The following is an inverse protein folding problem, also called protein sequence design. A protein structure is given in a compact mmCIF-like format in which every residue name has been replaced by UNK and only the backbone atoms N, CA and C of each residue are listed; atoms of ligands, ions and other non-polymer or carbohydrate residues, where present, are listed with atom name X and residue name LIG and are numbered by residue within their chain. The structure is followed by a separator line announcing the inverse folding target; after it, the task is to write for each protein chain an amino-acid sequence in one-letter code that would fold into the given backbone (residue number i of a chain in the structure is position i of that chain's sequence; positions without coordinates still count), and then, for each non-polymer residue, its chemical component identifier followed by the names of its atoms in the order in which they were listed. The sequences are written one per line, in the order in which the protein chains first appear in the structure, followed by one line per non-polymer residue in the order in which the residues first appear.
data_IF_162139301421
#
_entry.id   IF_162139301421
#
_cell.length_a   1.000
_cell.length_b   1.000
_cell.length_c   1.000
_cell.angle_alpha   90.00
_cell.angle_beta   90.00
_cell.angle_gamma   90.00
#
_symmetry.space_group_name_H-M   'P 1'
#
loop_
_entity.id
_entity.type
_entity.pdbx_description
1 polymer ?
#
# COMPACT_ATOMS: atom_id res chain seq x y z
N UNK A 1 7.65 26.40 0.87
CA UNK A 1 6.07 26.50 1.49
C UNK A 1 6.37 25.33 2.16
N UNK A 2 5.31 25.03 3.34
CA UNK A 2 4.97 23.04 3.87
C UNK A 2 3.93 22.25 3.01
N UNK A 3 4.24 21.87 2.06
CA UNK A 3 3.32 20.54 1.66
C UNK A 3 2.69 19.70 2.86
N UNK A 4 1.57 19.42 2.34
CA UNK A 4 0.56 18.57 3.26
C UNK A 4 1.61 17.03 2.73
N UNK A 5 1.48 16.37 3.20
CA UNK A 5 2.18 15.19 3.33
C UNK A 5 0.97 14.03 3.93
N UNK A 6 0.47 13.03 3.03
CA UNK A 6 -0.46 11.97 3.38
C UNK A 6 0.61 10.97 2.99
N UNK A 7 0.99 10.08 4.88
CA UNK A 7 1.08 8.54 4.87
C UNK A 7 0.33 7.84 4.19
N UNK A 8 0.37 7.23 3.15
CA UNK A 8 -0.53 6.03 2.50
C UNK A 8 -0.73 5.05 2.65
N UNK A 9 0.26 3.81 3.41
CA UNK A 9 1.10 2.95 4.21
C UNK A 9 1.59 3.12 5.69
N UNK A 10 0.49 2.92 6.55
CA UNK A 10 0.96 2.83 8.21
C UNK A 10 0.65 1.67 8.88
N UNK A 11 0.74 1.01 9.56
CA UNK A 11 0.88 -0.84 9.87
C UNK A 11 0.13 -0.24 11.89
N UNK A 12 -0.50 -1.07 11.91
CA UNK A 12 -0.47 -0.73 13.46
C UNK A 12 -1.43 -2.35 13.93
N UNK A 13 -0.15 -2.86 14.67
CA UNK A 13 -1.06 -4.45 15.58
C UNK A 13 -0.94 -4.64 17.12
N UNK A 14 -1.85 -5.42 17.65
CA UNK A 14 -1.91 -5.78 18.92
C UNK A 14 -1.75 -7.45 19.21
N UNK A 15 -0.80 -7.68 19.31
CA UNK A 15 -0.35 -9.32 19.83
C UNK A 15 -1.60 -10.29 20.96
N UNK A 16 -1.72 -9.51 21.30
CA UNK A 16 -3.12 -9.17 22.38
C UNK A 16 -4.78 -9.06 22.42
N UNK A 17 -4.76 -8.35 20.50
CA UNK A 17 -6.20 -8.18 20.32
C UNK A 17 -5.90 -9.00 18.92
N UNK A 18 -5.24 -9.58 18.20
CA UNK A 18 -5.41 -10.28 17.29
C UNK A 18 -4.01 -10.99 17.06
N UNK A 19 -4.56 -12.17 16.13
CA UNK A 19 -3.45 -12.98 16.29
C UNK A 19 -2.79 -12.66 14.24
N UNK A 20 -1.49 -12.34 14.62
CA UNK A 20 -0.88 -12.07 13.00
C UNK A 20 0.33 -12.99 12.81
N UNK A 21 -0.35 -14.19 11.86
CA UNK A 21 0.15 -15.38 11.70
C UNK A 21 1.86 -15.38 10.90
N UNK A 22 1.36 -14.73 10.84
CA UNK A 22 3.31 -14.28 9.72
C UNK A 22 4.08 -13.87 10.92
N UNK A 23 4.02 -13.13 11.91
CA UNK A 23 4.76 -12.86 13.32
C UNK A 23 5.32 -14.04 14.32
N UNK A 24 4.31 -14.68 14.23
CA UNK A 24 4.50 -16.27 15.24
C UNK A 24 5.88 -16.95 14.86
N UNK A 25 6.82 -17.37 15.63
CA UNK A 25 8.02 -17.68 16.10
C UNK A 25 8.97 -17.37 15.43
N UNK A 26 8.93 -15.78 14.69
CA UNK A 26 9.91 -14.58 14.10
C UNK A 26 10.60 -14.13 15.39
N UNK A 27 12.10 -14.15 15.21
CA UNK A 27 12.96 -13.77 15.72
C UNK A 27 12.85 -12.03 15.33
N UNK A 28 11.83 -11.55 14.48
CA UNK A 28 12.33 -10.12 13.94
C UNK A 28 12.13 -9.43 14.64
N UNK A 29 12.56 -7.65 14.85
CA UNK A 29 11.89 -6.86 15.56
C UNK A 29 10.53 -6.49 15.26
N UNK A 30 10.03 -7.15 14.86
CA UNK A 30 8.68 -6.63 14.26
C UNK A 30 7.63 -7.37 14.72
N UNK A 31 7.89 -8.64 15.67
CA UNK A 31 7.71 -9.94 16.70
C UNK A 31 7.24 -8.83 17.91
N UNK A 32 6.65 -8.13 17.89
CA UNK A 32 5.76 -7.25 18.99
C UNK A 32 4.85 -6.50 18.76
N UNK A 33 3.89 -5.80 19.57
CA UNK A 33 2.93 -4.68 19.86
C UNK A 33 3.33 -3.28 18.69
N UNK A 34 2.43 -3.01 18.26
CA UNK A 34 3.42 -1.92 17.49
C UNK A 34 2.08 -0.53 17.20
N UNK A 35 2.31 0.49 17.61
CA UNK A 35 1.09 1.20 18.52
C UNK A 35 1.55 2.64 17.90
N UNK A 36 0.24 3.63 17.35
CA UNK A 36 0.63 5.01 16.45
C UNK A 36 0.77 5.53 17.46
N UNK A 37 1.29 5.85 18.48
CA UNK A 37 1.40 7.05 19.09
C UNK A 37 3.22 7.04 19.14
N UNK A 38 4.23 5.59 18.72
CA UNK A 38 5.33 5.44 18.93
C UNK A 38 6.45 6.29 17.58
N UNK A 39 5.04 6.76 16.63
CA UNK A 39 5.95 7.23 15.55
C UNK A 39 5.69 8.84 15.69
N UNK A 40 5.08 9.58 16.76
CA UNK A 40 3.99 10.22 16.71
C UNK A 40 5.07 11.95 16.53
N UNK A 41 6.53 11.85 17.48
CA UNK A 41 7.83 12.82 17.17
C UNK A 41 8.37 12.58 15.71
N UNK A 42 8.27 11.64 15.28
CA UNK A 42 8.91 11.33 14.07
C UNK A 42 8.11 11.25 13.00
N UNK A 43 7.20 11.34 12.53
CA UNK A 43 5.55 11.66 12.12
C UNK A 43 6.07 13.69 12.12
N UNK A 44 5.75 14.05 12.88
CA UNK A 44 5.22 15.97 13.12
C UNK A 44 6.72 15.82 12.51
N UNK A 45 7.81 15.43 13.10
CA UNK A 45 9.46 15.87 12.20
C UNK A 45 9.44 15.61 11.22
N UNK A 46 8.87 15.01 10.47
CA UNK A 46 8.50 14.63 8.74
C UNK A 46 7.92 15.18 8.41
N UNK A 47 7.17 16.09 8.92
CA UNK A 47 5.62 17.11 8.27
C UNK A 47 4.97 16.28 7.36
N UNK A 48 4.40 15.04 8.22
CA UNK A 48 3.23 14.08 7.46
C UNK A 48 2.17 14.26 8.75
N UNK A 49 1.41 15.03 7.86
CA UNK A 49 -0.18 15.78 8.52
C UNK A 49 -1.01 14.90 8.16
N UNK A 50 -1.24 13.75 7.89
CA UNK A 50 -2.59 12.83 7.49
C UNK A 50 -2.19 11.50 7.24
N UNK A 51 -2.17 10.11 7.05
CA UNK A 51 -2.27 8.90 6.91
C UNK A 51 -3.12 7.71 6.80
N UNK A 52 -3.25 6.86 5.86
CA UNK A 52 -4.29 5.95 6.21
C UNK A 52 -3.19 4.02 6.53
N UNK A 53 -3.80 3.91 7.43
CA UNK A 53 -3.94 2.65 8.09
C UNK A 53 -4.05 1.51 7.22
N UNK A 54 -3.36 0.61 6.90
CA UNK A 54 -3.29 -1.01 5.89
C UNK A 54 -3.21 -2.41 6.70
N UNK A 55 -4.36 -2.47 6.72
CA UNK A 55 -4.22 -3.89 7.14
C UNK A 55 -3.03 -5.27 7.21
N UNK A 56 -2.56 -5.23 7.93
CA UNK A 56 -1.65 -6.46 8.56
C UNK A 56 -1.86 -7.93 8.36
N UNK A 57 -2.72 -8.42 8.39
CA UNK A 57 -3.53 -9.54 8.43
C UNK A 57 -4.66 -9.93 7.69
N UNK A 58 -4.58 -11.09 7.39
CA UNK A 58 -6.21 -11.43 6.35
C UNK A 58 -7.17 -11.54 7.55
N UNK A 59 -7.46 -10.80 8.27
CA UNK A 59 -9.09 -11.30 9.43
C UNK A 59 -9.73 -9.94 9.46
N UNK A 60 -10.96 -9.86 9.88
CA UNK A 60 -12.08 -8.85 10.25
C UNK A 60 -11.53 -7.98 11.26
N UNK A 61 -10.50 -8.65 12.36
CA UNK A 61 -10.43 -8.14 13.53
C UNK A 61 -8.97 -7.60 13.61
N UNK A 62 -8.26 -7.37 12.57
CA UNK A 62 -7.38 -6.79 12.21
C UNK A 62 -7.89 -5.32 11.55
N UNK A 63 -8.87 -4.90 10.88
CA UNK A 63 -9.97 -4.34 10.56
C UNK A 63 -10.39 -3.48 11.60
N UNK A 64 -11.08 -4.29 12.22
CA UNK A 64 -11.46 -3.23 13.35
C UNK A 64 -10.90 -2.84 14.52
N UNK A 65 -9.11 -3.51 14.55
CA UNK A 65 -8.24 -2.81 15.33
C UNK A 65 -7.87 -1.70 14.83
N UNK A 66 -7.54 -1.61 13.41
CA UNK A 66 -7.72 -0.33 12.90
C UNK A 66 -8.41 0.96 12.73
N UNK A 67 -9.62 0.62 12.65
CA UNK A 67 -10.39 1.64 12.95
C UNK A 67 -10.72 2.25 14.37
N UNK A 68 -10.57 1.49 15.32
CA UNK A 68 -11.08 2.11 16.82
C UNK A 68 -9.34 2.85 16.99
N UNK A 69 -7.95 2.33 16.55
CA UNK A 69 -6.85 3.08 16.48
C UNK A 69 -7.34 4.22 15.21
N UNK A 70 -7.81 4.41 14.56
CA UNK A 70 -8.25 5.59 13.77
C UNK A 70 -9.05 6.41 13.94
N UNK A 71 -9.60 6.19 14.47
CA UNK A 71 -10.95 6.90 15.29
C UNK A 71 -10.33 7.92 16.69
N UNK A 72 -9.48 7.28 16.90
CA UNK A 72 -8.39 7.83 18.55
C UNK A 72 -7.77 8.69 17.89
N UNK A 73 -7.00 9.04 17.03
CA UNK A 73 -6.10 9.29 16.32
C UNK A 73 -6.54 10.90 15.41
N UNK A 74 -5.58 11.97 15.56
CA UNK A 74 -5.98 13.49 15.07
C UNK A 74 -5.80 12.93 13.98
N UNK A 75 -5.40 12.63 12.80
CA UNK A 75 -4.42 12.56 11.79
C UNK A 75 -4.22 11.50 10.61
N UNK A 76 -4.87 10.13 11.42
CA UNK A 76 -5.64 9.02 10.32
C UNK A 76 -6.82 9.68 10.10
N UNK A 77 -6.59 9.35 8.49
CA UNK A 77 -7.96 9.75 7.70
C UNK A 77 -8.54 8.88 6.66
N UNK A 78 -7.64 7.51 6.77
CA UNK A 78 -8.32 6.35 6.24
C UNK A 78 -7.72 5.16 6.56
N UNK A 79 -8.66 4.06 6.63
CA UNK A 79 -8.14 2.56 7.01
C UNK A 79 -8.18 2.10 4.89
N UNK A 80 -7.61 0.90 5.16
CA UNK A 80 -7.56 -0.32 4.04
C UNK A 80 -7.76 -1.06 4.73
N UNK A 81 -9.05 -1.89 4.81
CA UNK A 81 -9.20 -2.84 5.76
C UNK A 81 -9.35 -4.71 4.88
N UNK A 82 -9.60 -5.51 5.54
CA UNK A 82 -9.87 -6.86 4.91
C UNK A 82 -11.36 -7.10 4.72
N UNK A 83 -11.34 -7.74 4.07
CA UNK A 83 -13.12 -8.29 3.52
C UNK A 83 -12.74 -9.92 3.14
N UNK A 84 -13.58 -10.88 3.53
CA UNK A 84 -13.79 -11.97 2.94
C UNK A 84 -14.05 -12.40 1.82
N UNK A 85 -13.09 -12.29 0.65
CA UNK A 85 -13.18 -12.10 -0.82
C UNK A 85 -13.31 -13.69 -1.32
N UNK A 86 -13.44 -14.14 -0.75
CA UNK A 86 -13.57 -15.81 -0.74
C UNK A 86 -14.95 -16.16 -1.02
N UNK A 87 -15.78 -14.87 -0.17
CA UNK A 87 -16.86 -15.27 0.03
C UNK A 87 -17.83 -13.84 -0.25
N UNK A 88 -18.00 -13.71 -1.19
CA UNK A 88 -19.20 -12.60 -2.34
C UNK A 88 -20.33 -12.17 -1.50
N UNK A 89 -20.95 -13.25 -1.34
CA UNK A 89 -21.73 -12.63 -0.40
C UNK A 89 -21.95 -12.24 1.24
N UNK A 90 -20.61 -12.85 1.87
CA UNK A 90 -20.62 -12.35 3.02
C UNK A 90 -19.84 -10.55 3.34
N UNK A 91 -19.21 -10.59 1.86
CA UNK A 91 -18.31 -9.45 1.38
C UNK A 91 -18.95 -8.42 1.37
N UNK A 92 -20.54 -8.69 0.21
CA UNK A 92 -21.47 -7.67 0.18
C UNK A 92 -22.15 -7.46 1.72
N UNK A 93 -22.41 -8.27 2.06
CA UNK A 93 -23.09 -8.05 3.24
C UNK A 93 -22.32 -7.17 4.51
N UNK A 94 -20.68 -7.50 4.28
CA UNK A 94 -20.38 -6.17 5.52
C UNK A 94 -19.87 -4.80 4.80
N UNK A 95 -19.79 -5.02 3.54
CA UNK A 95 -19.44 -3.85 3.01
C UNK A 95 -20.29 -2.78 3.17
N UNK A 96 -21.93 -3.50 2.46
CA UNK A 96 -23.14 -2.42 2.71
C UNK A 96 -23.55 -2.01 4.12
N UNK A 97 -23.81 -3.47 4.74
CA UNK A 97 -24.51 -2.78 6.15
C UNK A 97 -23.48 -2.40 7.08
N UNK A 98 -22.01 -2.18 6.96
CA UNK A 98 -21.21 -1.54 8.04
C UNK A 98 -20.25 -1.00 7.35
N UNK A 99 -19.73 -1.56 6.43
CA UNK A 99 -18.43 0.01 6.31
C UNK A 99 -18.73 0.88 5.31
N UNK A 100 -19.45 0.80 4.20
CA UNK A 100 -20.20 1.30 3.36
C UNK A 100 -20.98 3.24 4.39
N UNK A 101 -21.02 2.46 5.90
CA UNK A 101 -21.06 3.72 6.68
C UNK A 101 -20.21 4.17 7.60
N UNK A 102 -19.09 3.59 7.44
CA UNK A 102 -17.82 3.94 8.55
C UNK A 102 -16.98 5.08 7.52
N UNK A 103 -16.93 6.12 7.98
CA UNK A 103 -16.21 7.37 6.74
C UNK A 103 -14.71 6.91 6.72
N UNK A 104 -14.28 6.04 7.57
CA UNK A 104 -12.43 5.82 7.90
C UNK A 104 -12.24 4.89 6.54
N UNK A 105 -13.49 3.62 6.46
CA UNK A 105 -12.96 3.06 5.31
C UNK A 105 -13.11 3.34 3.93
N UNK A 106 -11.43 3.13 3.72
CA UNK A 106 -11.31 4.03 2.51
C UNK A 106 -10.65 2.93 1.42
N UNK A 107 -10.72 1.44 1.79
CA UNK A 107 -10.16 0.66 0.46
C UNK A 107 -10.07 -0.87 1.44
N UNK A 108 -9.97 -1.81 0.36
CA UNK A 108 -9.74 -3.05 0.84
C UNK A 108 -8.30 -3.66 0.39
N UNK A 109 -7.60 -4.49 1.19
CA UNK A 109 -6.44 -5.51 0.73
C UNK A 109 -6.14 -6.83 1.19
N UNK A 110 -5.73 -7.24 0.87
CA UNK A 110 -5.52 -8.90 0.70
C UNK A 110 -3.75 -9.44 0.59
N UNK A 111 -3.42 -9.83 1.76
CA UNK A 111 -2.04 -10.50 1.54
C UNK A 111 -1.85 -11.45 0.57
N UNK A 112 -2.33 -10.94 -0.85
CA UNK A 112 -1.78 -12.04 -1.86
C UNK A 112 -0.78 -12.80 -2.30
N UNK A 113 0.79 -12.13 -1.28
CA UNK A 113 1.91 -12.68 -1.21
C UNK A 113 1.83 -14.14 -0.58
N UNK A 114 1.20 -14.47 0.53
CA UNK A 114 1.12 -15.00 1.20
C UNK A 114 0.47 -16.57 1.12
N UNK A 115 -0.46 -16.09 -0.23
CA UNK A 115 -1.21 -17.05 -1.13
C UNK A 115 -0.87 -18.23 -1.73
N UNK A 116 -0.73 -19.72 -1.93
CA UNK A 116 0.29 -20.83 -2.40
C UNK A 116 0.08 -20.65 -4.01
N UNK A 117 -0.87 -20.00 -4.72
CA UNK A 117 -1.26 -19.72 -5.73
C UNK A 117 -1.17 -18.02 -6.39
N UNK A 118 -0.32 -17.73 -7.11
CA UNK A 118 -0.22 -16.62 -7.41
C UNK A 118 -1.53 -15.60 -8.20
N UNK A 119 -1.98 -16.75 -8.73
CA UNK A 119 -3.19 -16.59 -9.60
C UNK A 119 -4.33 -16.47 -8.33
N UNK A 120 -4.61 -16.09 -7.49
CA UNK A 120 -5.65 -16.32 -6.36
C UNK A 120 -6.83 -15.53 -6.46
N UNK A 121 -5.95 -13.74 -7.11
CA UNK A 121 -6.71 -12.73 -7.63
C UNK A 121 -8.18 -13.44 -8.46
N UNK A 122 -8.01 -14.34 -9.14
CA UNK A 122 -8.35 -15.31 -10.38
C UNK A 122 -9.61 -15.94 -9.72
N UNK A 123 -9.91 -16.78 -8.75
CA UNK A 123 -10.84 -17.06 -8.75
C UNK A 123 -12.03 -16.90 -8.58
N UNK A 124 -13.12 -17.59 -8.98
CA UNK A 124 -14.44 -16.59 -9.23
C UNK A 124 -15.13 -16.15 -8.27
N UNK A 125 -14.87 -16.80 -6.95
CA UNK A 125 -15.53 -15.44 -6.12
C UNK A 125 -15.07 -14.71 -5.65
N UNK A 126 -13.47 -14.34 -5.21
CA UNK A 126 -12.19 -13.29 -5.61
C UNK A 126 -12.79 -12.10 -6.98
N UNK A 127 -13.01 -12.81 -7.90
CA UNK A 127 -13.70 -11.66 -9.11
C UNK A 127 -15.22 -11.05 -8.65
N UNK A 128 -16.03 -12.14 -8.31
CA UNK A 128 -17.49 -11.56 -7.83
C UNK A 128 -17.26 -10.53 -6.92
N UNK A 129 -16.39 -10.48 -5.92
CA UNK A 129 -16.39 -9.77 -4.41
C UNK A 129 -15.01 -8.25 -4.83
N UNK A 130 -14.73 -8.71 -6.07
CA UNK A 130 -13.51 -7.40 -6.53
C UNK A 130 -14.80 -6.60 -7.40
N UNK A 131 -16.19 -7.41 -7.94
CA UNK A 131 -16.56 -6.40 -9.36
C UNK A 131 -17.75 -5.95 -7.79
N UNK A 132 -18.32 -6.57 -6.45
CA UNK A 132 -18.55 -5.71 -5.59
C UNK A 132 -17.81 -4.81 -5.21
N UNK A 133 -16.70 -4.40 -4.69
CA UNK A 133 -15.85 -3.49 -4.40
C UNK A 133 -15.91 -2.24 -5.46
N UNK A 134 -15.61 -2.83 -6.75
CA UNK A 134 -15.98 -1.91 -7.92
C UNK A 134 -16.90 -0.91 -8.30
N UNK A 135 -18.12 -1.67 -8.06
CA UNK A 135 -19.68 -1.07 -8.11
C UNK A 135 -19.85 0.02 -7.13
N UNK A 136 -19.36 -0.38 -6.05
CA UNK A 136 -19.16 1.05 -5.15
C UNK A 136 -17.91 1.69 -4.59
N UNK A 137 -17.29 1.68 -5.81
CA UNK A 137 -15.83 2.60 -5.91
C UNK A 137 -15.06 2.59 -4.77
N UNK A 138 -14.75 1.35 -4.21
CA UNK A 138 -13.96 0.92 -3.28
C UNK A 138 -12.58 0.21 -3.68
N UNK A 139 -11.40 0.96 -3.52
CA UNK A 139 -10.17 0.74 -4.47
C UNK A 139 -9.59 -0.75 -3.78
N UNK A 140 -8.71 -1.18 -4.12
CA UNK A 140 -8.09 -2.56 -3.98
C UNK A 140 -6.51 -2.68 -4.21
N UNK A 141 -5.58 -2.78 -3.08
CA UNK A 141 -4.26 -2.50 -2.79
C UNK A 141 -3.79 -3.83 -2.78
N UNK A 142 -2.78 -3.95 -4.31
CA UNK A 142 -2.17 -4.95 -4.44
C UNK A 142 -0.51 -5.19 -4.27
N UNK A 143 -1.11 -5.98 -2.81
CA UNK A 143 0.41 -6.45 -2.21
C UNK A 143 0.99 -7.38 -2.87
N UNK A 144 1.66 -7.64 -4.00
CA UNK A 144 2.64 -8.41 -4.78
C UNK A 144 3.83 -8.48 -4.80
N UNK A 145 4.52 -9.91 -4.95
CA UNK A 145 6.05 -9.61 -4.59
C UNK A 145 6.45 -10.81 -5.69
N UNK A 146 5.76 -10.82 -6.70
CA UNK A 146 6.13 -12.05 -7.41
C UNK A 146 5.41 -10.78 -9.17
N UNK A 147 6.06 -11.63 -10.38
CA UNK A 147 5.67 -11.03 -11.61
C UNK A 147 4.47 -11.66 -11.65
N UNK A 148 4.22 -12.55 -11.52
CA UNK A 148 2.88 -13.28 -11.44
C UNK A 148 1.85 -12.61 -11.63
N UNK A 149 1.80 -11.77 -9.82
CA UNK A 149 0.90 -10.62 -9.07
C UNK A 149 0.79 -9.28 -10.02
N UNK A 150 1.82 -9.17 -10.98
CA UNK A 150 0.91 -7.92 -11.66
C UNK A 150 0.10 -8.61 -13.10
N UNK A 151 0.94 -9.57 -13.77
CA UNK A 151 -0.04 -10.54 -14.76
C UNK A 151 -1.25 -10.30 -14.15
N UNK A 152 -1.81 -11.32 -13.21
CA UNK A 152 -2.70 -11.10 -12.02
C UNK A 152 -3.24 -9.89 -12.58
N UNK A 153 -3.26 -9.26 -11.40
CA UNK A 153 -3.38 -7.93 -11.92
C UNK A 153 -4.27 -7.32 -12.57
N UNK A 154 -3.35 -7.15 -13.82
CA UNK A 154 -3.90 -7.24 -14.78
C UNK A 154 -4.86 -8.03 -16.00
N UNK A 155 -5.60 -9.14 -15.51
CA UNK A 155 -6.40 -9.83 -15.80
C UNK A 155 -7.19 -9.31 -15.20
N UNK A 156 -7.35 -8.81 -13.57
CA UNK A 156 -8.09 -8.30 -12.93
C UNK A 156 -8.81 -7.20 -13.46
N UNK A 157 -7.92 -6.40 -14.42
CA UNK A 157 -8.17 -4.84 -15.00
C UNK A 157 -8.34 -4.98 -16.14
N UNK A 158 -8.98 -5.87 -16.44
CA UNK A 158 -9.32 -6.54 -17.74
C UNK A 158 -10.98 -6.79 -17.62
N UNK A 159 -10.83 -7.57 -16.29
CA UNK A 159 -12.39 -8.55 -15.68
C UNK A 159 -13.31 -7.47 -15.75
N UNK A 160 -12.92 -6.34 -14.59
CA UNK A 160 -13.54 -5.86 -13.60
C UNK A 160 -12.89 -4.20 -13.78
N UNK A 161 -13.23 -3.89 -15.24
CA UNK A 161 -12.76 -2.37 -15.45
C UNK A 161 -12.45 -1.24 -14.46
N UNK A 162 -14.30 -1.06 -14.06
CA UNK A 162 -14.23 0.00 -12.91
C UNK A 162 -13.47 -0.06 -12.26
N UNK A 163 -12.83 -1.20 -11.41
CA UNK A 163 -11.73 -1.36 -9.81
C UNK A 163 -10.66 -0.27 -10.31
N UNK A 164 -10.59 0.66 -9.20
CA UNK A 164 -9.25 1.15 -8.95
C UNK A 164 -8.53 0.41 -8.02
N UNK A 165 -7.07 0.44 -8.54
CA UNK A 165 -6.27 -0.75 -7.94
C UNK A 165 -4.99 -0.02 -7.71
N UNK A 166 -4.17 -0.33 -6.67
CA UNK A 166 -2.64 0.26 -6.41
C UNK A 166 -2.02 -0.09 -6.26
N UNK A 167 -0.45 -0.80 -6.96
CA UNK A 167 0.28 -1.16 -6.53
C UNK A 167 1.34 -1.23 -4.99
N UNK A 168 1.32 -1.54 -4.23
CA UNK A 168 1.82 -1.36 -3.03
C UNK A 168 3.36 -1.58 -3.40
N UNK A 169 4.09 -0.63 -2.74
CA UNK A 169 5.35 -0.72 -2.75
C UNK A 169 6.50 -1.23 -4.46
N UNK A 170 5.36 -0.35 -5.07
CA UNK A 170 6.07 -0.63 -6.64
C UNK A 170 5.84 -2.15 -6.94
N UNK A 171 5.24 -2.45 -6.28
CA UNK A 171 5.24 -4.23 -6.65
C UNK A 171 6.45 -5.01 -6.62
N UNK A 172 7.28 -4.98 -5.77
CA UNK A 172 8.54 -4.78 -5.60
C UNK A 172 9.78 -5.26 -6.53
N UNK A 173 10.01 -4.06 -6.82
CA UNK A 173 10.46 -4.22 -8.19
C UNK A 173 12.44 -4.48 -7.49
N UNK A 174 12.88 -5.60 -8.47
CA UNK A 174 14.04 -6.38 -8.24
C UNK A 174 15.29 -5.11 -7.93
N UNK A 175 15.61 -4.23 -6.83
CA UNK A 175 16.54 -3.79 -6.65
C UNK A 175 17.47 -4.01 -6.25
N UNK A 176 17.22 -5.46 -5.09
CA UNK A 176 18.56 -6.30 -5.21
C UNK A 176 19.40 -7.08 -5.41
N UNK A 177 18.86 -7.28 -7.37
CA UNK A 177 19.46 -8.07 -7.95
C UNK A 177 20.24 -7.17 -9.12
N UNK A 178 20.41 -6.45 -8.87
CA UNK A 178 20.99 -5.37 -9.90
C UNK A 178 20.88 -5.29 -11.44
N UNK A 179 19.89 -6.15 -11.43
CA UNK A 179 19.25 -6.20 -13.15
C UNK A 179 18.25 -5.46 -13.16
N UNK A 180 18.65 -4.03 -13.56
CA UNK A 180 17.39 -2.93 -14.14
C UNK A 180 16.16 -3.73 -14.77
N UNK A 181 15.26 -3.29 -13.95
CA UNK A 181 14.02 -3.56 -14.38
C UNK A 181 13.62 -4.93 -15.26
N UNK A 182 14.38 -5.79 -15.56
CA UNK A 182 13.99 -7.12 -16.10
C UNK A 182 12.18 -7.19 -16.04
N UNK A 183 12.03 -8.37 -16.01
CA UNK A 183 10.52 -9.07 -16.32
C UNK A 183 9.62 -8.11 -15.56
N UNK A 184 9.64 -7.68 -14.05
CA UNK A 184 9.06 -6.14 -13.62
C UNK A 184 8.81 -5.02 -14.02
N UNK A 185 9.87 -4.73 -14.97
CA UNK A 185 9.75 -3.65 -15.88
C UNK A 185 8.89 -3.77 -17.15
N UNK A 186 9.01 -4.76 -17.62
CA UNK A 186 8.41 -5.16 -19.08
C UNK A 186 6.75 -5.10 -18.66
N UNK A 187 5.94 -5.86 -17.71
CA UNK A 187 5.10 -5.84 -16.84
C UNK A 187 4.56 -4.92 -16.66
N UNK A 188 5.24 -3.94 -15.68
CA UNK A 188 5.07 -2.53 -15.02
C UNK A 188 4.04 -1.47 -16.56
N UNK A 189 4.52 -1.69 -17.62
CA UNK A 189 5.19 -0.57 -18.90
C UNK A 189 3.63 -1.54 -19.67
N UNK A 190 3.37 -2.43 -19.53
CA UNK A 190 2.22 -2.96 -19.94
C UNK A 190 0.79 -2.55 -19.08
N UNK A 191 1.32 -2.51 -17.25
CA UNK A 191 0.45 -2.19 -16.70
C UNK A 191 -0.18 -0.69 -16.80
N UNK A 192 1.02 0.02 -16.77
CA UNK A 192 0.66 1.46 -17.14
C UNK A 192 0.06 1.72 -17.98
N UNK A 193 -0.59 0.99 -19.48
CA UNK A 193 -1.44 1.89 -20.11
C UNK A 193 -3.06 1.22 -19.39
N UNK A 194 -3.37 0.63 -18.32
CA UNK A 194 -4.79 0.32 -17.34
C UNK A 194 -4.80 1.92 -16.66
N UNK A 195 -5.06 2.46 -17.27
CA UNK A 195 -6.02 3.65 -16.44
C UNK A 195 -6.01 3.62 -14.75
N UNK A 196 -6.69 2.45 -14.46
CA UNK A 196 -7.21 1.93 -13.38
C UNK A 196 -6.15 1.64 -12.47
N UNK A 197 -4.89 0.98 -12.64
CA UNK A 197 -3.60 1.28 -12.09
C UNK A 197 -2.82 2.84 -11.59
N UNK A 198 -2.51 2.64 -9.64
CA UNK A 198 -2.25 3.88 -9.62
C UNK A 198 -0.86 2.98 -8.82
N UNK A 199 0.63 3.50 -8.38
CA UNK A 199 1.83 3.46 -7.44
C UNK A 199 1.84 3.81 -6.42
N UNK A 200 2.05 2.90 -4.99
CA UNK A 200 3.01 3.53 -4.02
C UNK A 200 4.49 3.30 -3.91
N UNK A 201 4.88 4.56 -4.09
CA UNK A 201 6.24 4.71 -3.63
C UNK A 201 6.78 4.84 -2.46
N UNK A 202 6.64 3.43 -1.49
CA UNK A 202 6.93 3.48 -0.13
C UNK A 202 7.59 1.80 0.05
N UNK A 203 8.09 1.62 0.87
CA UNK A 203 8.49 -0.13 1.35
C UNK A 203 9.80 -0.16 0.95
N UNK A 204 10.39 0.89 0.06
CA UNK A 204 11.44 1.00 -1.11
C UNK A 204 13.01 0.34 -0.13
N UNK A 205 13.02 0.49 0.91
CA UNK A 205 14.31 0.42 1.49
C UNK A 205 14.53 -1.22 1.79
N UNK A 206 13.19 -1.76 1.92
CA UNK A 206 13.19 -2.84 1.94
C UNK A 206 12.69 -4.14 0.75
N UNK A 207 12.63 -3.02 0.06
CA UNK A 207 12.20 -4.15 -1.79
C UNK A 207 13.56 -5.30 -1.62
N UNK A 208 12.92 -6.37 -2.15
CA UNK A 208 14.31 -7.63 -2.62
C UNK A 208 14.74 -7.69 -1.40
N UNK A 209 14.60 -7.94 -0.27
CA UNK A 209 15.00 -8.64 1.00
C UNK A 209 16.39 -8.58 1.30
N UNK A 210 17.32 -7.64 0.87
CA UNK A 210 18.57 -7.43 1.73
C UNK A 210 18.45 -6.05 1.92
N UNK A 211 18.13 -5.53 2.90
CA UNK A 211 18.04 -4.69 3.57
C UNK A 211 18.91 -3.21 3.85
N UNK A 212 20.71 -3.87 4.48
CA UNK A 212 21.72 -3.49 4.80
C UNK A 212 22.05 -2.31 3.75
N UNK A 213 22.12 -0.64 4.04
CA UNK A 213 23.22 -0.08 2.92
C UNK A 213 22.85 0.42 1.83
N UNK A 214 21.36 0.20 1.65
CA UNK A 214 20.68 0.81 0.27
C UNK A 214 20.45 2.16 0.30
N UNK A 215 21.27 2.66 -0.86
CA UNK A 215 20.92 3.81 -0.84
C UNK A 215 20.26 4.54 -1.68
N UNK A 216 19.41 6.21 -1.52
CA UNK A 216 18.87 6.17 -2.89
C UNK A 216 19.09 6.12 -4.35
N UNK A 217 20.44 6.49 -4.78
CA UNK A 217 20.81 6.13 -6.09
C UNK A 217 20.75 4.62 -6.40
N UNK A 218 20.34 3.75 -5.73
CA UNK A 218 19.81 1.80 -5.93
C UNK A 218 18.24 2.10 -6.14
N UNK A 219 17.37 3.25 -5.80
CA UNK A 219 16.39 2.85 -6.04
C UNK A 219 15.40 4.10 -6.95
N UNK A 220 16.33 5.23 -6.73
CA UNK A 220 16.06 6.46 -8.04
C UNK A 220 15.27 5.89 -9.39
N UNK A 221 16.50 4.72 -9.76
CA UNK A 221 16.03 4.36 -11.48
C UNK A 221 14.25 3.51 -11.67
N UNK A 222 13.85 2.98 -9.96
CA UNK A 222 12.77 2.46 -10.42
C UNK A 222 11.60 3.41 -10.12
N UNK A 223 11.74 4.20 -9.32
CA UNK A 223 10.75 5.44 -9.29
C UNK A 223 10.67 6.46 -10.34
N UNK A 224 12.37 6.56 -10.76
CA UNK A 224 11.91 6.98 -12.01
C UNK A 224 11.04 6.33 -13.18
N UNK A 225 11.82 5.37 -13.49
CA UNK A 225 10.60 4.62 -14.75
C UNK A 225 9.31 4.17 -14.18
N UNK A 226 9.00 4.35 -12.41
CA UNK A 226 7.62 4.11 -12.71
C UNK A 226 6.66 5.59 -12.88
N UNK A 227 7.44 6.72 -12.34
CA UNK A 227 6.82 7.89 -13.01
C UNK A 227 6.83 8.40 -14.34
N UNK A 228 7.70 7.90 -15.28
CA UNK A 228 7.86 8.14 -16.37
C UNK A 228 6.78 6.75 -17.69
N UNK A 229 5.96 5.93 -16.83
CA UNK A 229 5.30 5.41 -17.41
C UNK A 229 3.68 5.45 -16.65
N UNK A 230 3.70 5.45 -15.51
CA UNK A 230 2.35 5.84 -15.12
C UNK A 230 1.75 7.18 -14.57
N UNK A 231 2.63 8.01 -15.27
CA UNK A 231 2.72 9.85 -14.85
C UNK A 231 2.35 9.94 -13.59
N UNK A 232 2.99 11.20 -12.93
CA UNK A 232 3.19 11.69 -11.45
C UNK A 232 1.96 11.50 -11.01
N UNK A 233 0.89 11.67 -11.83
CA UNK A 233 -0.87 11.58 -11.37
C UNK A 233 -1.13 10.30 -10.49
N UNK A 234 -0.47 9.50 -10.98
CA UNK A 234 -1.02 8.03 -10.72
C UNK A 234 0.39 7.53 -9.63
N UNK A 235 0.58 8.31 -9.17
CA UNK A 235 1.93 8.23 -7.95
C UNK A 235 1.68 8.48 -6.81
N UNK A 236 1.42 8.00 -5.75
CA UNK A 236 1.53 8.76 -4.44
C UNK A 236 2.45 7.64 -3.08
N UNK A 237 2.91 8.72 -2.14
CA UNK A 237 3.78 7.86 -0.85
C UNK A 237 3.14 7.33 -0.23
N UNK A 238 3.83 6.48 0.81
CA UNK A 238 3.77 5.73 2.08
C UNK A 238 4.91 5.91 2.74
N UNK A 239 5.06 5.24 4.38
CA UNK A 239 6.27 5.42 4.64
C UNK A 239 6.32 3.51 5.10
N UNK A 240 5.53 2.80 5.09
CA UNK A 240 5.47 1.58 5.45
C UNK A 240 5.96 1.09 6.68
N UNK A 241 5.78 2.24 7.74
CA UNK A 241 6.09 1.45 8.96
C UNK A 241 4.96 1.07 9.55
N UNK A 242 4.96 -0.64 10.45
CA UNK A 242 7.22 -0.17 10.97
C UNK A 242 7.62 -1.30 10.50
N UNK A 243 7.06 -1.74 9.19
CA UNK A 243 8.12 -2.45 8.17
C UNK A 243 9.47 -2.35 7.91
N UNK A 244 9.10 -0.78 7.64
CA UNK A 244 10.25 0.23 7.24
C UNK A 244 11.23 0.27 8.60
N UNK A 245 11.17 -0.18 9.60
CA UNK A 245 12.34 -0.22 10.34
C UNK A 245 13.19 -1.36 10.42
N UNK A 246 13.28 -2.48 9.71
CA UNK A 246 14.17 -3.84 8.77
C UNK A 246 14.99 -2.57 8.26
N UNK A 247 15.10 -1.64 7.88
CA UNK A 247 15.80 -0.49 6.36
C UNK A 247 16.49 0.35 7.82
N UNK A 248 15.23 1.44 7.88
CA UNK A 248 15.44 2.77 8.23
C UNK A 248 14.10 3.01 9.02
N UNK A 249 14.72 4.31 10.37
CA UNK A 249 13.59 5.45 11.43
C UNK A 249 12.59 5.70 10.32
N UNK A 250 11.50 5.55 10.79
CA UNK A 250 10.04 6.46 9.96
C UNK A 250 10.54 7.99 9.28
N UNK A 251 11.68 8.80 10.23
CA UNK A 251 11.83 10.04 9.56
C UNK A 251 12.53 9.84 8.79
N UNK A 252 13.84 8.98 8.52
CA UNK A 252 14.55 8.66 7.01
C UNK A 252 14.32 8.45 6.20
N UNK A 253 13.05 7.14 6.26
CA UNK A 253 11.97 6.65 5.23
C UNK A 253 11.69 7.83 4.89
N UNK A 254 11.25 8.96 5.65
CA UNK A 254 9.81 9.77 4.79
C UNK A 254 11.00 10.84 4.21
N UNK A 255 12.00 11.26 4.49
CA UNK A 255 13.61 12.00 4.02
C UNK A 255 14.09 11.40 2.78
N UNK A 256 14.09 10.05 2.63
CA UNK A 256 14.50 9.17 1.40
C UNK A 256 13.32 9.33 0.22
N UNK A 257 11.89 9.28 0.80
CA UNK A 257 10.86 9.52 -0.31
C UNK A 257 10.68 10.74 -0.48
N UNK A 258 10.45 11.69 0.34
CA UNK A 258 10.77 13.26 -0.40
C UNK A 258 11.82 13.43 -1.54
N UNK A 259 12.93 13.23 -1.09
CA UNK A 259 14.31 13.42 -2.23
C UNK A 259 14.08 12.58 -3.03
N UNK A 260 13.54 11.22 -3.11
CA UNK A 260 13.05 10.45 -4.51
C UNK A 260 12.15 11.56 -5.17
N UNK A 261 10.90 11.50 -5.10
CA UNK A 261 10.00 12.18 -5.56
C UNK A 261 10.35 13.82 -6.37
N UNK A 262 10.96 14.64 -5.18
CA UNK A 262 11.27 15.79 -6.00
C UNK A 262 12.69 15.80 -6.57
N UNK A 263 13.48 14.61 -6.90
CA UNK A 263 14.29 14.06 -8.36
C UNK A 263 13.64 13.91 -9.29
N UNK A 264 12.73 13.24 -8.81
CA UNK A 264 12.09 12.45 -10.50
C UNK A 264 10.57 13.02 -10.70
N UNK A 265 10.36 14.14 -10.43
CA UNK A 265 9.04 14.76 -10.81
C UNK A 265 9.29 16.14 -10.91
N UNK A 266 8.50 17.19 -11.52
CA UNK A 266 9.08 18.71 -11.64
C UNK A 266 8.28 19.28 -10.06
N UNK A 267 8.64 20.28 -9.81
CA UNK A 267 8.43 21.24 -8.28
C UNK A 267 6.64 20.88 -8.51
N UNK A 268 5.76 21.39 -9.47
CA UNK A 268 4.45 21.67 -9.26
C UNK A 268 4.05 20.13 -9.07
N UNK A 269 4.51 18.97 -9.55
CA UNK A 269 3.77 17.90 -8.97
C UNK A 269 4.35 17.04 -7.86
N UNK A 270 5.30 17.92 -7.03
CA UNK A 270 5.28 17.11 -5.99
C UNK A 270 4.35 17.15 -4.95
N UNK A 271 4.08 18.31 -4.96
CA UNK A 271 2.70 18.02 -3.84
C UNK A 271 1.28 16.89 -3.98
N UNK A 272 1.09 17.23 -5.90
CA UNK A 272 0.55 15.81 -6.02
C UNK A 272 1.13 14.59 -5.29
N UNK A 273 2.15 13.86 -5.50
CA UNK A 273 2.26 12.72 -5.44
C UNK A 273 2.48 12.41 -3.74
N UNK A 274 2.75 14.01 -2.75
CA UNK A 274 2.86 14.24 -1.88
C UNK A 274 2.13 13.54 -0.76
N UNK A 275 0.58 14.07 -1.50
CA UNK A 275 -0.20 14.14 -1.02
C UNK A 275 -1.87 14.09 -1.67
N UNK A 276 -1.96 15.11 -3.01
CA UNK A 276 -3.07 15.42 -3.41
C UNK A 276 -3.75 14.07 -4.35
N UNK A 277 -2.81 13.17 -4.68
CA UNK A 277 -3.56 12.31 -5.30
C UNK A 277 -3.73 10.90 -4.64
N UNK A 278 -3.33 10.69 -3.76
CA UNK A 278 -3.37 9.98 -2.35
C UNK A 278 -4.80 10.44 -1.90
N UNK A 279 -5.21 11.96 -1.50
CA UNK A 279 -6.57 12.33 -1.14
C UNK A 279 -7.40 12.08 -2.71
N UNK A 280 -7.15 11.79 -3.36
CA UNK A 280 -8.27 11.67 -4.53
C UNK A 280 -8.53 10.51 -4.81
N UNK A 281 -7.93 9.41 -4.39
CA UNK A 281 -7.75 8.22 -4.85
C UNK A 281 -8.32 7.41 -3.79
N UNK A 282 -7.68 7.88 -2.47
CA UNK A 282 -8.97 6.79 -1.13
C UNK A 282 -9.95 7.72 -1.33
N UNK A 283 -10.27 9.30 -1.59
CA UNK A 283 -11.21 10.26 -1.03
C UNK A 283 -11.29 10.36 0.66
N UNK A 284 -9.97 10.70 1.13
CA UNK A 284 -9.70 11.09 2.44
C UNK A 284 -10.26 12.43 3.10
#
# INVERSE_FOLDING_TARGET
MNHSIIDTHVHVWDLEAARYAWLEGSTSILNRTYRLEEIQVERVSAGVTGGVLVQAENHLEDTEHMLRVARASGWITGVVGWLPLMDPAETARLLTDIYLHEPLFKGVRHLIHGEPDPKWLLQPEVLESLSILAAHDIPFDVVGVLPEHIETAMVVADRVPSLRMVFDHLNQPPIASGVRYGRWGELMKVAAQHFGFHMKISGLGIAGGDFAGRKSEDILPYVSFTVEHFGAERCFCGGDWPVSLLAMGYADTWALNRRLVEEVVGSEEVQAVLATNAIDFYKL
#
